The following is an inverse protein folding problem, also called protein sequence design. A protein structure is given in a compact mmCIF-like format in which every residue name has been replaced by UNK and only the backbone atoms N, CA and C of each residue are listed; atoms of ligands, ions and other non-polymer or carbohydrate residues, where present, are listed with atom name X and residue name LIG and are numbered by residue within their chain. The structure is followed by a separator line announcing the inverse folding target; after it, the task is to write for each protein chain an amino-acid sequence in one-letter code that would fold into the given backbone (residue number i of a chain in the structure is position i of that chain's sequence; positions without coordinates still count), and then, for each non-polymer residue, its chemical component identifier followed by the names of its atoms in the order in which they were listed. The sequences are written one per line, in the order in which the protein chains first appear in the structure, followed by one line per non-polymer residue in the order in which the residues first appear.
data_IF_534860685293
#
_entry.id   IF_534860685293
#
_cell.length_a   1.000
_cell.length_b   1.000
_cell.length_c   1.000
_cell.angle_alpha   90.00
_cell.angle_beta   90.00
_cell.angle_gamma   90.00
#
_symmetry.space_group_name_H-M   'P 1'
#
loop_
_entity.id
_entity.type
_entity.pdbx_description
1 polymer ?
#
# COMPACT_ATOMS: atom_id res chain seq x y z
N UNK A 1 -18.72 6.69 -23.87
CA UNK A 1 -17.59 5.73 -23.20
C UNK A 1 -16.62 6.58 -22.12
N UNK A 2 -16.03 5.97 -21.47
CA UNK A 2 -15.54 6.41 -19.99
C UNK A 2 -14.29 5.95 -19.80
N UNK A 3 -12.70 6.50 -20.42
CA UNK A 3 -11.82 6.50 -20.56
C UNK A 3 -11.09 6.77 -19.01
N UNK A 4 -9.89 6.37 -18.50
CA UNK A 4 -9.37 6.57 -17.56
C UNK A 4 -7.79 6.24 -17.80
N UNK A 5 -6.13 7.15 -17.50
CA UNK A 5 -5.66 6.91 -18.37
C UNK A 5 -4.33 7.11 -17.08
N UNK A 6 -3.42 6.37 -16.82
CA UNK A 6 -2.72 6.19 -15.98
C UNK A 6 -1.61 7.24 -16.03
N UNK A 7 -1.77 7.78 -17.46
CA UNK A 7 -0.54 8.76 -17.83
C UNK A 7 -1.11 10.22 -17.74
N UNK A 8 -2.20 10.24 -17.11
CA UNK A 8 -2.70 11.41 -17.30
C UNK A 8 -3.16 11.46 -15.78
N UNK A 9 -3.51 10.29 -15.40
CA UNK A 9 -3.56 10.23 -13.39
C UNK A 9 -2.69 10.84 -12.93
N UNK A 10 -2.47 11.86 -12.34
CA UNK A 10 -1.02 12.44 -11.45
C UNK A 10 -1.02 11.50 -9.94
N UNK A 11 -1.94 10.77 -9.73
CA UNK A 11 -2.18 10.44 -8.26
C UNK A 11 -2.15 11.15 -6.88
N UNK A 12 -1.44 10.37 -5.61
CA UNK A 12 -1.20 10.94 -4.57
C UNK A 12 0.09 10.15 -4.45
N UNK A 13 1.58 10.74 -3.65
CA UNK A 13 2.03 10.31 -2.98
C UNK A 13 2.18 10.50 -2.03
N UNK A 14 2.58 9.22 -1.02
CA UNK A 14 2.48 9.21 0.55
C UNK A 14 3.89 8.92 1.46
N UNK A 15 4.20 9.23 2.54
CA UNK A 15 5.42 9.27 3.35
C UNK A 15 5.86 7.86 3.30
N UNK A 16 5.23 6.52 2.85
CA UNK A 16 5.54 5.02 2.91
C UNK A 16 6.38 5.04 1.64
N UNK A 17 6.97 6.03 0.89
CA UNK A 17 7.59 5.90 -0.65
C UNK A 17 6.65 5.18 -1.07
N UNK A 18 5.19 5.41 -1.65
CA UNK A 18 4.33 5.28 -2.26
C UNK A 18 4.09 5.98 -2.83
N UNK A 19 3.52 5.78 -4.65
CA UNK A 19 2.31 6.31 -5.27
C UNK A 19 0.51 5.67 -5.65
N UNK A 20 -0.16 6.47 -5.50
CA UNK A 20 -1.58 5.67 -5.51
C UNK A 20 -2.39 6.78 -6.75
N UNK A 21 -2.65 5.85 -7.64
CA UNK A 21 -3.56 6.35 -9.11
C UNK A 21 -4.59 5.38 -9.29
N UNK A 22 -5.72 5.85 -8.52
CA UNK A 22 -7.15 5.64 -8.92
C UNK A 22 -7.87 5.48 -10.43
N UNK A 23 -7.77 4.36 -11.03
CA UNK A 23 -8.49 4.11 -12.26
C UNK A 23 -10.08 4.15 -12.06
N UNK A 24 -10.50 3.57 -10.75
CA UNK A 24 -12.41 3.53 -11.16
C UNK A 24 -11.91 4.11 -9.29
N UNK A 25 -13.27 5.37 -8.87
CA UNK A 25 -12.85 5.68 -8.09
C UNK A 25 -12.28 6.75 -7.27
N UNK A 26 -12.83 7.66 -6.54
CA UNK A 26 -11.54 9.01 -6.15
C UNK A 26 -11.74 9.45 -7.35
N UNK A 27 -10.72 10.27 -7.47
CA UNK A 27 -10.87 11.43 -8.58
C UNK A 27 -10.85 11.22 -9.72
N UNK A 28 -10.67 10.00 -10.17
CA UNK A 28 -11.08 9.13 -11.58
C UNK A 28 -12.26 9.79 -11.96
N UNK A 29 -12.43 9.80 -13.47
CA UNK A 29 -13.55 9.77 -14.34
C UNK A 29 -14.50 9.12 -14.27
N UNK A 30 -13.73 7.39 -13.81
CA UNK A 30 -14.82 6.42 -13.95
C UNK A 30 -14.64 5.82 -12.66
N UNK A 31 -16.64 6.31 -11.87
CA UNK A 31 -17.23 6.14 -10.72
C UNK A 31 -17.64 4.67 -11.28
N UNK A 32 -17.38 3.71 -10.30
CA UNK A 32 -18.29 2.19 -9.88
C UNK A 32 -18.85 2.50 -8.94
N UNK A 33 -20.00 1.48 -8.50
CA UNK A 33 -20.68 0.96 -7.34
C UNK A 33 -19.92 0.22 -6.29
N UNK A 34 -19.53 -1.17 -7.02
CA UNK A 34 -18.99 -2.52 -6.93
C UNK A 34 -17.83 -2.53 -6.15
N UNK A 35 -17.16 -2.01 -7.13
CA UNK A 35 -15.94 -1.87 -6.63
C UNK A 35 -14.76 -0.29 -7.03
N UNK A 36 -13.48 -0.05 -6.90
CA UNK A 36 -12.23 0.16 -7.12
C UNK A 36 -11.13 -0.42 -7.19
N UNK A 37 -10.86 0.29 -8.41
CA UNK A 37 -9.08 -0.45 -9.18
C UNK A 37 -8.30 0.98 -9.12
N UNK A 38 -7.29 0.71 -8.65
CA UNK A 38 -6.07 1.74 -9.05
C UNK A 38 -4.29 0.94 -8.99
N UNK A 39 -3.50 1.76 -9.52
CA UNK A 39 -2.13 1.66 -9.57
C UNK A 39 -1.58 1.90 -8.56
N UNK A 40 -0.92 0.92 -8.18
CA UNK A 40 -0.03 1.48 -6.86
C UNK A 40 1.41 1.55 -7.24
N UNK A 41 2.49 2.27 -7.05
CA UNK A 41 4.12 2.37 -7.29
C UNK A 41 5.01 2.22 -5.56
N UNK A 42 5.41 1.72 -5.69
CA UNK A 42 6.30 1.38 -4.86
C UNK A 42 7.86 1.17 -4.82
N UNK A 43 8.65 2.35 -3.87
CA UNK A 43 10.33 2.51 -4.21
C UNK A 43 10.94 1.44 -3.92
N UNK A 44 11.82 1.21 -4.60
CA UNK A 44 13.07 0.53 -3.71
C UNK A 44 13.49 0.34 -2.21
N UNK A 45 13.69 -1.26 -1.88
CA UNK A 45 14.03 -1.63 -0.43
C UNK A 45 12.91 -0.51 0.73
N UNK A 46 11.89 -1.04 0.39
CA UNK A 46 10.98 -0.53 1.53
C UNK A 46 9.91 0.56 1.41
N UNK A 47 9.62 0.34 -0.21
CA UNK A 47 8.27 1.67 -0.71
C UNK A 47 7.05 0.38 0.04
N UNK A 48 6.17 0.92 0.81
CA UNK A 48 5.13 0.42 1.25
C UNK A 48 3.62 0.58 0.73
N UNK A 49 2.62 -0.22 1.09
CA UNK A 49 1.21 -0.15 1.17
C UNK A 49 1.23 -0.63 3.06
N UNK A 50 1.50 0.15 3.99
CA UNK A 50 1.31 0.20 5.38
C UNK A 50 0.26 -0.90 6.08
N UNK A 51 1.07 -1.48 7.29
CA UNK A 51 -0.04 -2.35 7.84
C UNK A 51 -1.66 -1.52 8.17
N UNK A 52 -2.59 -2.36 7.67
CA UNK A 52 -3.87 -1.84 7.75
C UNK A 52 -5.05 -2.36 7.80
N UNK A 53 -6.13 -2.66 7.59
CA UNK A 53 -7.53 -2.94 7.20
C UNK A 53 -8.55 -2.13 6.93
N UNK A 54 -9.64 -2.94 6.24
CA UNK A 54 -10.67 -2.34 5.70
C UNK A 54 -11.75 -3.45 5.78
N UNK A 55 -13.29 -2.86 5.70
CA UNK A 55 -14.01 -3.81 5.25
C UNK A 55 -14.18 -4.08 3.74
N UNK A 56 -14.07 -3.31 2.83
CA UNK A 56 -13.71 -4.35 1.46
C UNK A 56 -13.23 -5.66 1.52
N UNK A 57 -13.34 -6.45 0.59
CA UNK A 57 -12.07 -7.45 0.26
C UNK A 57 -11.49 -6.89 -1.20
N UNK A 58 -10.34 -7.21 -1.06
CA UNK A 58 -9.37 -6.95 -1.95
C UNK A 58 -8.04 -7.88 -2.62
N UNK A 59 -7.85 -7.38 -3.57
CA UNK A 59 -6.49 -8.12 -4.32
C UNK A 59 -5.88 -7.28 -4.93
N UNK A 60 -4.81 -7.72 -4.58
CA UNK A 60 -3.47 -7.41 -5.50
C UNK A 60 -2.67 -7.86 -6.91
N UNK A 61 -2.61 -7.54 -7.16
CA UNK A 61 -1.87 -8.35 -8.42
C UNK A 61 -1.06 -7.54 -8.75
N UNK A 62 0.65 -8.01 -8.54
CA UNK A 62 1.72 -7.60 -8.87
C UNK A 62 1.85 -7.72 -9.98
N UNK A 63 2.24 -6.53 -10.76
CA UNK A 63 2.37 -5.87 -12.58
C UNK A 63 3.86 -6.50 -12.41
N UNK A 64 5.13 -5.76 -11.45
CA UNK A 64 6.16 -5.55 -11.90
C UNK A 64 7.31 -5.39 -10.64
N UNK A 65 8.26 -6.33 -10.08
CA UNK A 65 8.92 -5.92 -9.28
C UNK A 65 8.60 -7.28 -8.55
N UNK A 66 9.37 -7.47 -7.18
CA UNK A 66 8.97 -8.03 -6.20
C UNK A 66 8.93 -7.73 -4.48
N UNK A 67 8.39 -8.43 -4.04
CA UNK A 67 8.58 -8.01 -2.43
C UNK A 67 8.24 -9.16 -1.58
N UNK A 68 7.51 -8.51 -0.22
CA UNK A 68 6.81 -9.55 0.69
C UNK A 68 5.33 -8.75 1.31
N UNK A 69 4.74 -9.92 1.25
CA UNK A 69 3.53 -9.54 1.48
C UNK A 69 3.14 -10.17 3.28
N UNK A 70 2.53 -9.55 3.93
CA UNK A 70 2.09 -9.91 4.83
C UNK A 70 0.70 -9.77 5.21
N UNK A 71 -0.24 -11.01 5.47
CA UNK A 71 -1.55 -11.01 5.67
C UNK A 71 -2.23 -11.65 6.93
N UNK A 72 -3.02 -10.85 8.35
CA UNK A 72 -3.08 -11.34 9.53
C UNK A 72 -1.71 -12.17 10.01
N UNK A 73 -1.17 -13.12 10.12
CA UNK A 73 -0.35 -13.80 11.04
C UNK A 73 0.83 -14.22 10.03
N UNK A 74 0.13 -14.68 8.38
CA UNK A 74 1.16 -15.08 7.72
C UNK A 74 1.99 -13.75 6.43
N UNK A 75 3.31 -14.36 6.19
CA UNK A 75 4.35 -13.56 5.69
C UNK A 75 4.75 -14.49 4.39
N UNK A 76 4.72 -13.95 3.44
CA UNK A 76 5.34 -14.90 2.51
C UNK A 76 5.86 -13.53 1.29
N UNK A 77 6.99 -13.94 0.60
CA UNK A 77 7.57 -13.60 -1.02
C UNK A 77 6.50 -13.68 -2.05
N UNK A 78 6.17 -12.35 -2.46
CA UNK A 78 5.89 -12.17 -3.83
C UNK A 78 6.69 -11.47 -4.89
N UNK A 79 5.74 -11.83 -6.33
CA UNK A 79 6.36 -11.42 -7.09
C UNK A 79 5.36 -11.08 -8.35
N UNK A 80 5.77 -10.33 -9.17
CA UNK A 80 5.55 -10.09 -11.01
C UNK A 80 4.96 -11.27 -11.05
N UNK A 81 3.46 -11.38 -11.52
CA UNK A 81 2.47 -11.87 -11.93
C UNK A 81 1.36 -12.91 -10.88
N UNK A 82 1.67 -12.63 -9.80
CA UNK A 82 1.46 -13.26 -8.49
C UNK A 82 0.34 -11.97 -8.20
N UNK A 83 -1.07 -13.03 -7.79
CA UNK A 83 -2.63 -11.96 -6.87
C UNK A 83 -2.37 -12.84 -5.38
N UNK A 84 -2.96 -11.50 -4.81
CA UNK A 84 -3.07 -11.57 -3.39
C UNK A 84 -4.51 -11.43 -2.70
N UNK A 85 -5.06 -12.26 -2.39
CA UNK A 85 -7.04 -12.14 -1.98
C UNK A 85 -6.60 -11.55 -0.40
N UNK A 86 -7.04 -11.12 -0.23
CA UNK A 86 -7.24 -9.89 0.95
C UNK A 86 -8.57 -10.23 1.51
N UNK A 87 -9.42 -11.29 2.81
CA UNK A 87 -10.61 -11.30 2.79
C UNK A 87 -10.91 -9.73 3.95
N UNK A 88 -11.85 -9.04 3.91
CA UNK A 88 -12.42 -8.34 5.27
C UNK A 88 -11.92 -8.40 6.28
N UNK A 89 -11.32 -7.25 6.68
CA UNK A 89 -11.17 -6.79 7.85
C UNK A 89 -9.56 -7.47 8.26
N UNK A 90 -9.33 -8.33 7.47
CA UNK A 90 -7.86 -9.14 7.76
C UNK A 90 -6.97 -7.29 7.52
N UNK A 91 -5.93 -7.42 8.42
CA UNK A 91 -4.92 -6.34 8.56
C UNK A 91 -3.31 -7.03 7.50
N UNK A 92 -3.05 -6.48 6.57
CA UNK A 92 -2.39 -7.13 5.84
C UNK A 92 -1.52 -5.46 5.59
N UNK A 93 -0.07 -5.81 5.17
CA UNK A 93 0.85 -4.86 4.38
C UNK A 93 1.56 -5.51 3.08
N UNK A 94 2.21 -4.36 2.25
CA UNK A 94 2.65 -4.95 1.11
C UNK A 94 4.02 -4.26 1.11
N UNK A 95 5.44 -4.49 1.25
CA UNK A 95 6.56 -3.88 0.87
C UNK A 95 7.48 -4.41 -0.11
N UNK A 96 7.99 -3.39 -0.80
CA UNK A 96 9.21 -3.43 -1.84
C UNK A 96 10.19 -4.34 -1.44
N UNK A 97 10.91 -5.08 -1.46
CA UNK A 97 11.89 -5.77 -1.31
C UNK A 97 12.94 -5.83 -1.79
N UNK A 98 12.34 -5.30 -3.07
CA UNK A 98 13.72 -5.66 -4.16
C UNK A 98 14.06 -4.37 -4.45
N UNK A 99 15.08 -4.62 -5.21
CA UNK A 99 16.08 -3.17 -5.79
C UNK A 99 15.43 -2.16 -6.79
N UNK A 100 14.66 -2.55 -7.65
CA UNK A 100 13.75 -2.04 -8.31
C UNK A 100 12.35 -1.43 -8.05
N UNK A 101 11.84 -0.68 -8.79
CA UNK A 101 10.49 -0.17 -8.19
C UNK A 101 9.50 -1.69 -8.54
N UNK A 102 8.72 -1.35 -7.97
CA UNK A 102 7.41 -2.53 -7.46
C UNK A 102 6.04 -1.57 -8.12
N UNK A 103 5.61 -2.09 -8.99
CA UNK A 103 3.96 -1.83 -9.81
C UNK A 103 3.10 -3.01 -8.85
N UNK A 104 2.07 -2.46 -8.68
CA UNK A 104 0.54 -3.47 -8.33
C UNK A 104 -0.65 -2.68 -8.89
N UNK A 105 -1.60 -3.71 -8.99
CA UNK A 105 -3.00 -3.06 -9.01
C UNK A 105 -3.66 -3.80 -8.20
N UNK A 106 -4.42 -2.66 -7.76
CA UNK A 106 -5.57 -3.33 -6.60
C UNK A 106 -6.75 -2.86 -7.05
N UNK A 107 -8.06 -4.23 -6.80
CA UNK A 107 -9.32 -3.65 -6.63
C UNK A 107 -9.88 -4.02 -5.31
N UNK A 108 -10.88 -3.92 -4.73
CA UNK A 108 -11.63 -3.66 -3.69
C UNK A 108 -12.94 -3.31 -3.99
N UNK A 109 -13.84 -4.57 -3.54
CA UNK A 109 -15.27 -3.86 -3.58
C UNK A 109 -15.79 -4.70 -2.15
N UNK A 110 -16.99 -3.75 -1.83
CA UNK A 110 -17.47 -2.34 -2.77
C UNK A 110 -17.04 -1.41 -2.94
N UNK A 111 -17.48 -0.40 -3.30
CA UNK A 111 -16.68 0.70 -3.93
C UNK A 111 -16.68 1.31 -2.73
N UNK A 112 -15.63 2.50 -2.26
CA UNK A 112 -15.54 3.53 -1.02
C UNK A 112 -14.67 3.72 -0.93
N UNK A 113 -14.36 4.45 0.32
CA UNK A 113 -13.42 5.25 0.65
C UNK A 113 -12.79 3.95 1.84
N UNK A 114 -11.21 3.80 1.65
CA UNK A 114 -10.36 2.98 3.00
C UNK A 114 -9.36 3.95 3.29
N UNK A 115 -9.94 4.12 4.34
CA UNK A 115 -9.36 5.26 5.48
C UNK A 115 -7.87 5.23 6.06
N UNK A 116 -7.34 4.48 5.70
CA UNK A 116 -5.94 4.07 6.58
C UNK A 116 -4.74 5.16 5.22
N UNK A 117 -4.96 5.49 4.28
CA UNK A 117 -3.91 6.79 3.89
C UNK A 117 -3.90 8.31 4.70
N UNK A 118 -5.41 8.23 5.33
CA UNK A 118 -5.35 9.31 6.55
C UNK A 118 -4.74 9.04 7.51
N UNK A 119 -4.47 7.66 7.90
CA UNK A 119 -3.77 7.31 9.23
C UNK A 119 -2.11 7.75 9.19
N UNK A 120 -1.65 7.42 7.64
CA UNK A 120 -0.73 7.50 7.84
C UNK A 120 0.01 9.10 7.15
N UNK A 121 -0.49 9.64 6.41
CA UNK A 121 -0.98 11.14 6.44
C UNK A 121 -0.39 11.91 8.17
N UNK A 122 -1.26 11.42 8.85
CA UNK A 122 -1.42 11.96 10.14
C UNK A 122 -0.37 11.44 10.63
N UNK A 123 0.54 10.05 10.86
CA UNK A 123 1.61 9.43 11.54
C UNK A 123 1.15 8.59 12.69
N UNK A 124 -0.51 8.39 12.22
CA UNK A 124 -1.16 7.52 13.32
C UNK A 124 -1.08 6.17 13.39
N UNK A 125 -0.63 5.57 12.09
CA UNK A 125 -0.28 3.94 11.70
C UNK A 125 0.44 3.77 12.90
N UNK A 126 0.21 1.90 12.83
CA UNK A 126 0.69 1.08 13.49
C UNK A 126 2.04 0.80 13.02
N UNK A 127 3.03 0.94 14.26
CA UNK A 127 4.30 0.92 14.12
C UNK A 127 4.85 -0.56 14.10
N UNK A 128 5.68 -0.90 12.58
CA UNK A 128 6.46 -2.00 11.93
C UNK A 128 7.39 -2.26 13.63
N UNK A 129 7.24 -4.01 13.87
CA UNK A 129 8.17 -4.34 14.84
C UNK A 129 7.10 -4.21 16.17
N UNK A 130 6.03 -3.64 16.35
CA UNK A 130 5.23 -3.23 17.90
C UNK A 130 3.88 -3.19 17.38
N UNK A 131 3.22 -2.81 16.79
CA UNK A 131 1.48 -2.71 16.72
C UNK A 131 1.60 -3.40 15.20
N UNK A 132 2.48 -2.99 14.28
CA UNK A 132 2.23 -3.58 12.64
C UNK A 132 3.72 -4.92 12.97
N UNK A 133 3.77 -5.99 11.96
CA UNK A 133 4.82 -6.99 11.52
C UNK A 133 6.23 -5.75 11.47
N UNK A 134 7.36 -6.70 11.63
CA UNK A 134 8.34 -6.08 11.36
C UNK A 134 9.01 -5.45 10.18
N UNK A 135 9.68 -4.83 9.61
CA UNK A 135 9.74 -4.63 8.03
C UNK A 135 10.88 -5.89 8.06
N UNK A 136 10.89 -6.32 6.84
CA UNK A 136 11.76 -7.50 6.13
C UNK A 136 13.57 -6.86 6.37
N UNK A 137 14.62 -7.83 6.37
CA UNK A 137 15.72 -7.33 6.33
C UNK A 137 16.00 -6.38 5.11
N UNK A 138 17.01 -5.50 5.48
CA UNK A 138 17.24 -4.14 4.69
C UNK A 138 16.33 -3.30 4.08
N UNK A 139 14.78 -3.57 4.50
CA UNK A 139 13.80 -2.77 3.82
C UNK A 139 14.16 -1.57 5.21
N UNK A 140 14.44 -0.04 4.55
CA UNK A 140 13.77 1.45 5.48
C UNK A 140 12.80 1.71 6.30
N UNK A 141 12.40 2.04 7.24
CA UNK A 141 11.66 2.57 7.70
C UNK A 141 10.54 3.40 6.96
N UNK A 142 9.64 3.69 6.99
CA UNK A 142 9.00 4.71 5.49
C UNK A 142 7.84 5.36 6.41
N UNK A 143 6.81 4.95 7.67
CA UNK A 143 6.12 5.19 8.37
C UNK A 143 6.60 4.91 9.49
N UNK A 144 7.30 5.82 10.58
CA UNK A 144 7.52 6.12 11.67
C UNK A 144 6.08 6.37 12.61
N UNK A 145 5.10 5.71 12.78
CA UNK A 145 4.15 5.52 13.65
C UNK A 145 4.43 6.84 14.27
N UNK A 146 3.40 7.34 15.09
CA UNK A 146 4.25 8.65 16.04
C UNK A 146 4.61 7.66 17.23
N UNK A 147 6.20 7.99 17.26
CA UNK A 147 7.10 7.22 18.23
C UNK A 147 8.55 7.47 18.05
N UNK A 148 9.13 7.42 16.46
CA UNK A 148 10.12 7.83 16.20
C UNK A 148 10.88 9.29 16.99
N UNK A 149 11.03 8.80 18.24
CA UNK A 149 12.35 9.95 18.85
C UNK A 149 13.18 10.29 17.71
N UNK A 150 13.44 11.29 17.22
CA UNK A 150 14.25 12.26 16.21
C UNK A 150 15.47 12.11 17.33
N UNK A 151 16.04 10.91 17.50
CA UNK A 151 17.62 11.55 18.89
C UNK A 151 18.65 11.61 17.21
N UNK A 152 17.86 13.09 17.12
CA UNK A 152 18.85 13.81 16.15
C UNK A 152 19.31 14.92 17.06
N UNK A 153 19.13 14.92 18.14
CA UNK A 153 19.90 16.46 18.98
C UNK A 153 20.85 15.77 19.73
N UNK A 154 22.38 15.24 19.22
CA UNK A 154 23.13 15.99 20.61
C UNK A 154 24.10 15.44 19.75
N UNK A 155 24.84 16.56 19.29
CA UNK A 155 26.66 16.70 19.12
C UNK A 155 27.35 17.12 17.92
#
# INVERSE_FOLDING_TARGET
MIIADLAEIAGRTYPARRRTQNLVGGASPIQAKNFSIGCVTLEPHGGQVPWHNQEQEEVYLILEGDGEVCLGAERTAIKAGQAVYIPSKVFHQLTNTGSTTMRMLYCYGPAGDVAHWRQELDGTLPRAGVEAPALPSGAQPQCTGIGGSDDRKTR
#
